data_IF_928170589437
#
_entry.id   IF_928170589437
#
_cell.length_a   1.000
_cell.length_b   1.000
_cell.length_c   1.000
_cell.angle_alpha   90.00
_cell.angle_beta   90.00
_cell.angle_gamma   90.00
#
_symmetry.space_group_name_H-M   'P 1'
#
loop_
_entity.id
_entity.type
_entity.pdbx_description
1 polymer ?
#
# COMPACT_ATOMS: atom_id res chain seq x y z
N UNK A 1 -1.71 24.20 -3.27
CA UNK A 1 -1.81 23.24 -4.52
C UNK A 1 -1.49 21.97 -4.69
N UNK A 2 0.08 21.49 -4.28
CA UNK A 2 0.74 20.68 -4.43
C UNK A 2 0.20 18.95 -3.49
N UNK A 3 -0.31 20.13 -2.22
CA UNK A 3 -0.71 19.55 -0.66
C UNK A 3 -2.00 18.25 -1.26
N UNK A 4 -2.59 19.26 -1.75
CA UNK A 4 -4.24 18.73 -2.21
C UNK A 4 -3.96 17.98 -3.52
N UNK A 5 -3.12 17.91 -4.22
CA UNK A 5 -2.63 17.18 -5.26
C UNK A 5 -2.71 15.87 -5.39
N UNK A 6 -1.26 15.99 -4.26
CA UNK A 6 -0.87 14.60 -3.20
C UNK A 6 -2.22 13.93 -2.66
N UNK A 7 -2.25 14.22 -1.86
CA UNK A 7 -3.75 13.78 -1.04
C UNK A 7 -4.66 13.61 -2.21
N UNK A 8 -5.30 13.82 -2.80
CA UNK A 8 -6.07 13.65 -3.80
C UNK A 8 -5.25 12.30 -5.31
N UNK A 9 -3.69 12.45 -5.58
CA UNK A 9 -3.13 10.94 -5.62
C UNK A 9 -3.10 9.92 -5.16
N UNK A 10 -2.61 10.14 -3.73
CA UNK A 10 -3.01 8.85 -2.77
C UNK A 10 -4.15 8.30 -2.80
N UNK A 11 -5.48 8.53 -2.65
CA UNK A 11 -6.40 8.72 -2.61
C UNK A 11 -7.08 7.67 -3.77
N UNK A 12 -6.56 7.94 -4.95
CA UNK A 12 -7.14 7.49 -6.05
C UNK A 12 -5.97 6.02 -6.40
N UNK A 13 -4.26 6.00 -5.80
CA UNK A 13 -4.08 5.19 -5.89
C UNK A 13 -4.71 3.71 -4.95
N UNK A 14 -5.25 4.26 -3.56
CA UNK A 14 -5.55 3.50 -2.90
C UNK A 14 -6.82 2.75 -3.84
N UNK A 15 -7.84 3.68 -3.93
CA UNK A 15 -9.03 3.07 -4.55
C UNK A 15 -8.40 1.79 -6.00
N UNK A 16 -7.13 2.30 -6.17
CA UNK A 16 -7.01 1.78 -7.62
C UNK A 16 -6.52 0.58 -6.89
N UNK A 17 -5.48 0.67 -6.26
CA UNK A 17 -4.65 -0.55 -5.30
C UNK A 17 -6.14 -1.62 -5.29
N UNK A 18 -6.95 -1.55 -4.17
CA UNK A 18 -7.78 -2.29 -3.14
C UNK A 18 -8.87 -2.71 -4.73
N UNK A 19 -9.47 -2.22 -6.08
CA UNK A 19 -9.55 -2.63 -6.89
C UNK A 19 -9.04 -4.03 -7.25
N UNK A 20 -7.74 -3.25 -7.54
CA UNK A 20 -6.51 -4.08 -8.70
C UNK A 20 -6.29 -5.65 -7.89
N UNK A 21 -6.07 -5.62 -6.62
CA UNK A 21 -5.67 -6.43 -5.72
C UNK A 21 -6.94 -8.06 -6.03
N UNK A 22 -8.18 -7.88 -6.23
CA UNK A 22 -9.11 -8.62 -6.33
C UNK A 22 -8.40 -9.26 -7.47
N UNK A 23 -8.07 -9.31 -8.87
CA UNK A 23 -7.82 -9.87 -10.12
C UNK A 23 -5.89 -10.44 -10.11
N UNK A 24 -6.22 -11.58 -9.92
CA UNK A 24 -4.95 -12.31 -10.05
C UNK A 24 -4.67 -12.31 -11.44
N UNK A 25 -3.20 -12.73 -11.65
CA UNK A 25 -2.26 -12.09 -12.70
C UNK A 25 -2.65 -13.43 -13.09
N UNK A 26 -3.82 -13.73 -14.33
CA UNK A 26 -3.57 -15.37 -15.13
C UNK A 26 -2.80 -15.59 -15.99
N UNK A 27 -1.63 -15.20 -16.46
CA UNK A 27 -0.25 -15.25 -17.23
C UNK A 27 0.65 -16.43 -16.53
N UNK A 28 0.97 -17.36 -16.83
CA UNK A 28 2.28 -18.27 -16.70
C UNK A 28 2.29 -18.58 -15.13
N UNK A 29 1.13 -18.84 -14.82
CA UNK A 29 1.04 -19.42 -13.36
C UNK A 29 1.37 -18.59 -12.46
N UNK A 30 1.25 -17.33 -12.69
CA UNK A 30 0.61 -16.24 -11.45
C UNK A 30 -0.06 -16.14 -10.84
N UNK A 31 -1.08 -16.38 -11.03
CA UNK A 31 -2.37 -16.77 -10.14
C UNK A 31 -2.31 -16.84 -8.97
N UNK A 32 -1.98 -17.68 -8.64
CA UNK A 32 -1.13 -18.21 -7.26
C UNK A 32 -0.38 -17.35 -6.63
N UNK A 33 0.71 -16.22 -6.93
CA UNK A 33 1.85 -15.75 -6.39
C UNK A 33 1.98 -14.15 -6.41
N UNK A 34 0.89 -13.67 -7.69
CA UNK A 34 0.56 -12.10 -8.01
C UNK A 34 -0.33 -11.64 -8.62
N UNK A 35 -0.89 -10.61 -7.84
CA UNK A 35 -2.22 -9.73 -7.91
C UNK A 35 -2.01 -8.38 -8.93
N UNK A 36 -2.92 -7.93 -9.87
CA UNK A 36 -2.50 -6.74 -10.63
C UNK A 36 -2.54 -5.31 -8.94
N UNK A 37 -3.05 -5.57 -8.10
CA UNK A 37 -2.52 -4.47 -7.06
C UNK A 37 -1.35 -4.07 -6.75
N UNK A 38 0.07 -5.19 -6.74
CA UNK A 38 1.10 -5.12 -6.58
C UNK A 38 1.97 -4.09 -7.41
N UNK A 39 1.31 -3.88 -8.35
CA UNK A 39 2.33 -2.94 -9.38
C UNK A 39 1.94 -1.48 -8.87
N UNK A 40 1.21 -1.22 -7.93
CA UNK A 40 0.16 0.14 -7.90
C UNK A 40 0.25 0.67 -6.12
N UNK A 41 0.81 -0.39 -5.81
CA UNK A 41 1.44 -0.03 -4.27
C UNK A 41 2.82 1.01 -4.31
N UNK A 42 3.67 0.37 -4.95
CA UNK A 42 4.89 1.00 -4.80
C UNK A 42 4.78 2.65 -5.34
N UNK A 43 3.42 3.22 -5.44
CA UNK A 43 3.08 4.68 -5.95
C UNK A 43 3.45 5.26 -4.88
N UNK A 44 2.12 4.23 -3.90
CA UNK A 44 1.72 4.82 -2.51
C UNK A 44 3.06 5.25 -1.90
N UNK A 45 3.80 4.23 -1.75
CA UNK A 45 5.07 4.98 -1.07
C UNK A 45 6.06 5.96 -1.47
N UNK A 46 5.84 5.96 -2.83
CA UNK A 46 7.17 7.46 -3.18
C UNK A 46 6.56 8.61 -2.97
N UNK A 47 4.98 8.74 -3.02
CA UNK A 47 3.94 9.99 -2.82
C UNK A 47 4.70 10.03 -1.36
N UNK A 48 4.28 9.23 -0.37
CA UNK A 48 4.80 9.24 1.07
C UNK A 48 6.10 10.22 1.43
N UNK A 49 6.95 9.42 0.79
CA UNK A 49 8.58 9.53 0.93
C UNK A 49 8.82 11.03 0.17
N UNK A 50 8.18 11.38 -0.82
CA UNK A 50 8.54 12.65 -1.78
C UNK A 50 7.47 14.25 -0.99
N UNK A 51 6.52 13.53 -0.05
CA UNK A 51 5.87 14.71 0.27
C UNK A 51 6.48 14.67 2.28
N UNK A 52 7.46 13.62 2.67
CA UNK A 52 8.01 13.36 3.93
C UNK A 52 9.20 14.56 3.43
N UNK A 53 10.25 13.79 2.37
CA UNK A 53 11.25 15.01 1.82
C UNK A 53 11.02 16.28 1.45
N UNK A 54 10.06 16.83 0.98
CA UNK A 54 9.62 17.87 0.82
C UNK A 54 9.01 18.58 1.68
N UNK A 55 7.84 18.34 2.56
CA UNK A 55 7.20 18.92 3.44
C UNK A 55 7.74 18.42 4.89
N UNK A 56 8.30 17.39 5.20
CA UNK A 56 8.49 17.13 6.39
C UNK A 56 7.39 15.96 6.88
N UNK A 57 7.76 15.71 8.04
CA UNK A 57 7.11 14.31 8.59
C UNK A 57 5.31 14.53 8.93
N UNK A 58 4.89 16.04 9.46
CA UNK A 58 3.32 16.17 9.70
C UNK A 58 2.40 16.22 8.74
N UNK A 59 3.42 16.86 7.55
CA UNK A 59 2.63 17.44 6.24
C UNK A 59 2.49 15.93 5.81
N UNK A 60 3.63 14.85 5.61
CA UNK A 60 3.48 13.74 5.29
C UNK A 60 2.04 12.81 5.95
N UNK A 61 2.26 12.90 6.77
CA UNK A 61 0.98 11.63 7.89
C UNK A 61 -0.40 12.63 7.79
N UNK A 62 -0.17 13.84 7.05
CA UNK A 62 -1.80 14.68 6.57
C UNK A 62 -2.04 13.91 5.62
N UNK A 63 -1.09 13.68 4.40
CA UNK A 63 -1.57 13.54 3.16
C UNK A 63 -1.53 11.67 3.32
N UNK A 64 -0.94 11.03 4.08
CA UNK A 64 -1.32 9.41 4.54
C UNK A 64 -2.93 9.54 4.96
N UNK A 65 -3.66 9.89 5.94
CA UNK A 65 -4.64 10.21 6.19
C UNK A 65 -5.68 10.81 5.77
N UNK A 66 -5.71 11.89 5.22
CA UNK A 66 -6.38 12.54 4.37
C UNK A 66 -6.45 11.31 2.52
N UNK A 67 -5.85 11.05 1.97
CA UNK A 67 -5.60 9.80 0.96
C UNK A 67 -6.42 8.61 1.54
N UNK A 68 -6.20 8.08 2.79
CA UNK A 68 -6.70 7.23 3.75
C UNK A 68 -8.30 7.40 3.53
N UNK A 69 -8.79 8.38 4.01
CA UNK A 69 -10.22 8.46 3.99
C UNK A 69 -10.58 8.85 2.95
N UNK A 70 -10.40 9.36 1.69
CA UNK A 70 -10.34 9.54 0.21
C UNK A 70 -10.96 8.28 -0.28
N UNK A 71 -9.56 7.04 -0.21
CA UNK A 71 -9.23 5.90 -0.64
C UNK A 71 -10.07 4.57 0.19
N UNK A 72 -10.26 4.68 1.14
CA UNK A 72 -11.07 3.66 2.21
C UNK A 72 -12.51 4.22 1.50
N UNK A 73 -13.57 5.32 1.42
CA UNK A 73 -14.74 5.99 1.45
C UNK A 73 -15.18 5.30 0.06
N UNK A 74 -13.97 5.62 -1.37
CA UNK A 74 -14.37 5.42 -2.38
C UNK A 74 -14.68 3.54 -2.40
N UNK A 75 -13.18 3.01 -1.77
CA UNK A 75 -13.31 1.49 -1.73
C UNK A 75 -14.62 0.91 -1.22
N UNK A 76 -15.16 1.34 -0.31
CA UNK A 76 -16.65 0.90 0.00
C UNK A 76 -17.60 1.11 -0.78
N UNK A 77 -17.60 2.22 -0.86
CA UNK A 77 -18.73 2.91 -2.26
C UNK A 77 -18.78 1.62 -3.56
N UNK A 78 -17.34 2.02 -4.03
CA UNK A 78 -17.37 1.22 -5.72
C UNK A 78 -16.99 0.19 -5.42
N UNK A 79 -16.00 -0.62 -4.28
CA UNK A 79 -15.28 -1.98 -4.92
C UNK A 79 -15.79 -2.26 -3.68
N UNK A 80 -16.32 -2.40 -2.78
CA UNK A 80 -17.00 -3.42 -1.73
C UNK A 80 -18.36 -4.20 -1.68
N UNK A 81 -18.13 -5.44 -2.39
CA UNK A 81 -19.27 -6.29 -2.14
C UNK A 81 -19.88 -6.64 -0.78
N UNK A 82 -20.71 -6.15 -0.16
CA UNK A 82 -21.35 -6.25 1.34
C UNK A 82 -21.56 -7.39 1.69
N UNK A 83 -22.07 -7.88 0.56
CA UNK A 83 -22.77 -9.63 0.66
C UNK A 83 -21.77 -10.26 0.76
N UNK A 84 -20.18 -9.88 0.31
CA UNK A 84 -19.52 -11.03 0.00
C UNK A 84 -18.14 -10.61 1.28
N UNK A 85 -18.03 -11.59 1.98
CA UNK A 85 -17.43 -11.99 3.47
C UNK A 85 -16.04 -11.18 3.07
N UNK A 86 -15.59 -11.79 2.20
CA UNK A 86 -14.18 -11.77 1.11
C UNK A 86 -13.98 -10.07 0.98
N UNK A 87 -14.78 -9.67 0.47
CA UNK A 87 -14.42 -8.64 -0.59
C UNK A 87 -14.65 -7.51 0.52
N UNK A 88 -15.68 -7.74 2.01
CA UNK A 88 -15.26 -6.73 3.57
C UNK A 88 -13.85 -6.80 3.65
N UNK A 89 -13.87 -8.13 4.13
CA UNK A 89 -12.22 -8.55 4.58
C UNK A 89 -11.28 -7.43 3.64
N UNK A 90 -11.22 -7.60 2.35
CA UNK A 90 -9.92 -7.34 1.75
C UNK A 90 -10.13 -5.45 2.05
N UNK A 91 -11.19 -4.88 1.99
CA UNK A 91 -11.43 -3.34 2.42
C UNK A 91 -10.61 -3.32 3.63
N UNK A 92 -11.05 -4.05 4.36
CA UNK A 92 -10.69 -3.70 5.81
C UNK A 92 -9.24 -4.06 6.04
N UNK A 93 -8.98 -5.20 5.27
CA UNK A 93 -7.36 -5.34 5.36
C UNK A 93 -6.59 -4.65 4.98
N UNK A 94 -7.23 -4.65 3.96
CA UNK A 94 -6.45 -3.17 2.84
C UNK A 94 -5.89 -1.88 3.95
N UNK A 95 -7.59 -1.22 4.04
CA UNK A 95 -7.46 0.25 5.23
C UNK A 95 -6.33 0.06 6.45
N UNK A 96 -6.37 -1.26 7.00
CA UNK A 96 -5.43 -1.53 8.30
C UNK A 96 -4.17 -1.14 7.28
N UNK A 97 -3.93 -2.19 6.69
CA UNK A 97 -2.47 -2.41 6.23
C UNK A 97 -1.71 -1.07 5.95
N UNK A 98 -2.74 -0.80 4.71
CA UNK A 98 -2.01 0.81 4.50
C UNK A 98 -1.64 1.66 5.43
N UNK A 99 -2.63 1.92 6.31
CA UNK A 99 -2.16 2.90 7.57
C UNK A 99 -1.47 2.78 8.24
N UNK A 100 -1.45 1.45 8.96
CA UNK A 100 -0.25 1.31 9.76
C UNK A 100 0.85 1.11 8.91
N UNK A 101 1.50 1.02 7.64
CA UNK A 101 2.23 0.55 6.85
C UNK A 101 2.99 2.06 6.53
N UNK A 102 2.24 3.17 5.96
CA UNK A 102 2.80 4.17 5.68
C UNK A 102 3.25 5.07 6.96
N UNK A 103 2.38 4.64 7.54
CA UNK A 103 2.47 5.51 9.31
C UNK A 103 3.82 5.02 9.69
N UNK A 104 4.08 3.67 9.72
CA UNK A 104 6.03 3.67 9.92
C UNK A 104 6.59 3.88 8.86
N UNK A 105 6.55 3.85 7.79
CA UNK A 105 6.85 4.55 6.39
C UNK A 105 7.12 5.76 6.26
N UNK A 106 6.93 6.69 7.22
CA UNK A 106 7.03 8.37 7.29
C UNK A 106 7.86 8.50 8.43
N UNK A 107 7.92 7.65 9.47
CA UNK A 107 8.70 7.60 10.61
C UNK A 107 9.99 7.16 10.64
N UNK A 108 10.38 5.82 9.53
CA UNK A 108 11.56 5.88 9.58
C UNK A 108 12.56 6.30 8.69
N UNK A 109 11.26 6.95 7.52
CA UNK A 109 12.51 7.88 6.63
C UNK A 109 12.49 9.15 7.19
N UNK A 110 11.82 9.48 8.43
CA UNK A 110 11.80 10.64 8.85
C UNK A 110 13.42 10.63 9.48
N UNK A 111 13.03 9.95 10.40
CA UNK A 111 14.66 9.77 11.11
C UNK A 111 15.99 9.58 10.23
N UNK A 112 15.67 8.56 9.13
CA UNK A 112 16.74 8.65 8.48
C UNK A 112 16.92 9.72 7.49
N UNK A 113 15.96 10.48 7.16
CA UNK A 113 16.06 11.54 6.09
C UNK A 113 17.35 12.77 5.91
N UNK A 114 17.93 12.28 6.83
CA UNK A 114 19.84 12.95 7.04
C UNK A 114 20.57 12.31 6.37
N UNK A 115 20.28 10.87 7.00
CA UNK A 115 21.84 10.36 5.76
C UNK A 115 21.66 10.18 4.76
N UNK A 116 22.05 9.07 3.37
CA UNK A 116 22.19 9.58 2.28
C UNK A 116 21.14 9.49 1.75
N UNK A 117 21.07 10.27 0.29
CA UNK A 117 19.51 10.20 -0.15
C UNK A 117 18.99 9.02 -0.28
N UNK A 118 19.32 8.03 -0.74
CA UNK A 118 18.85 6.84 -1.11
C UNK A 118 18.22 6.02 0.62
N UNK A 119 19.29 6.10 1.37
CA UNK A 119 18.95 5.38 2.28
C UNK A 119 17.76 5.26 3.09
N UNK A 120 17.13 6.65 3.49
CA UNK A 120 15.64 7.14 3.87
C UNK A 120 14.34 6.13 2.81
N UNK A 121 14.54 6.29 1.53
CA UNK A 121 13.35 5.63 0.96
C UNK A 121 13.37 4.09 1.01
N UNK A 122 14.76 3.24 0.36
CA UNK A 122 14.80 2.13 0.38
C UNK A 122 14.61 1.82 2.01
N UNK A 123 15.08 2.26 2.95
CA UNK A 123 14.71 0.89 3.94
C UNK A 123 13.68 1.90 4.73
N UNK A 124 12.95 2.72 4.67
CA UNK A 124 11.23 2.98 5.17
C UNK A 124 10.47 2.18 4.20
N UNK A 125 10.53 2.27 2.68
CA UNK A 125 9.64 1.44 2.13
C UNK A 125 9.60 -0.07 1.90
N UNK A 126 11.10 -0.42 2.26
CA UNK A 126 11.05 -2.16 2.94
C UNK A 126 10.40 -2.46 3.93
N UNK A 127 10.69 -1.70 4.86
CA UNK A 127 9.61 -2.04 6.31
C UNK A 127 8.27 -1.70 6.47
N UNK A 128 8.13 -0.94 5.35
CA UNK A 128 6.41 -0.62 4.89
C UNK A 128 5.79 -1.58 3.98
N UNK A 129 6.48 -1.65 3.22
CA UNK A 129 5.97 -2.65 2.23
C UNK A 129 5.67 -4.24 2.50
N UNK A 130 6.51 -4.75 3.70
CA UNK A 130 6.72 -6.10 4.42
C UNK A 130 5.60 -6.11 5.65
N UNK A 131 5.27 -5.08 6.15
CA UNK A 131 4.38 -4.25 7.32
C UNK A 131 3.12 -4.94 6.20
N UNK A 132 2.95 -3.72 5.71
CA UNK A 132 1.95 -3.73 4.69
C UNK A 132 1.11 -4.90 4.06
N UNK A 133 2.00 -5.67 3.19
CA UNK A 133 1.70 -7.65 2.69
C UNK A 133 1.55 -7.87 3.40
N UNK A 134 2.20 -8.16 4.90
CA UNK A 134 1.46 -9.56 5.85
C UNK A 134 0.62 -9.14 6.72
N UNK A 135 0.41 -7.97 7.03
CA UNK A 135 -0.89 -7.42 7.30
C UNK A 135 -2.03 -7.36 6.44
N UNK A 136 -2.25 -6.77 5.41
CA UNK A 136 -3.20 -7.20 4.36
C UNK A 136 -2.92 -8.67 4.34
N UNK A 137 -2.32 -9.23 4.00
CA UNK A 137 -2.88 -10.89 3.75
C UNK A 137 -3.26 -11.75 4.77
N UNK A 138 -3.01 -11.38 5.86
CA UNK A 138 -3.20 -12.31 7.02
C UNK A 138 -5.00 -11.60 7.34
N UNK A 139 -5.09 -10.23 7.28
CA UNK A 139 -6.39 -10.04 7.61
C UNK A 139 -7.52 -10.74 6.17
N UNK A 140 -7.25 -10.09 5.41
CA UNK A 140 -8.04 -10.56 4.20
C UNK A 140 -8.34 -11.92 4.25
N UNK A 141 -7.11 -12.70 3.91
CA UNK A 141 -7.65 -13.98 3.87
C UNK A 141 -6.93 -15.72 4.18
N UNK A 142 -7.05 -14.70 5.84
CA UNK A 142 -6.55 -16.08 7.07
C UNK A 142 -7.73 -16.43 6.88
N UNK A 143 -7.24 -18.15 6.97
CA UNK A 143 -8.66 -19.01 7.01
C UNK A 143 -9.94 -19.42 5.71
N UNK A 144 -9.67 -18.41 4.69
CA UNK A 144 -10.42 -18.49 3.30
C UNK A 144 -10.05 -19.74 2.51
N UNK A 145 -9.36 -20.40 2.55
CA UNK A 145 -8.68 -21.45 1.74
C UNK A 145 -7.64 -20.99 0.45
N UNK A 146 -7.76 -19.70 0.78
CA UNK A 146 -6.90 -19.09 -0.57
C UNK A 146 -5.17 -19.13 0.20
N UNK A 147 -4.25 -19.61 -0.87
CA UNK A 147 -2.76 -19.64 -0.17
C UNK A 147 -2.21 -18.23 -0.09
N UNK A 148 -2.48 -17.64 1.09
CA UNK A 148 -2.69 -16.37 1.51
C UNK A 148 -1.13 -16.04 1.51
N UNK A 149 -0.29 -17.20 2.43
CA UNK A 149 1.48 -16.97 2.21
C UNK A 149 2.29 -16.78 0.68
N UNK A 150 1.64 -17.51 0.18
CA UNK A 150 2.63 -17.57 -1.22
C UNK A 150 2.22 -16.25 -1.90
N UNK A 151 1.32 -16.23 -1.71
CA UNK A 151 0.55 -14.56 -2.41
C UNK A 151 1.53 -13.12 -1.95
N UNK A 152 1.55 -13.74 -0.08
CA UNK A 152 2.61 -12.26 0.65
C UNK A 152 3.53 -12.34 0.25
N UNK A 153 3.87 -13.48 -0.17
CA UNK A 153 5.75 -13.99 -0.58
C UNK A 153 5.65 -12.93 -2.15
N UNK A 154 5.00 -13.64 -2.74
CA UNK A 154 5.19 -12.81 -4.15
C UNK A 154 4.90 -11.49 -4.69
N UNK A 155 3.90 -10.81 -3.60
CA UNK A 155 3.38 -9.52 -3.36
C UNK A 155 4.85 -8.71 -2.91
N UNK A 156 5.44 -9.36 -1.77
CA UNK A 156 6.60 -8.52 -0.96
C UNK A 156 7.33 -8.60 -1.88
N UNK A 157 7.49 -10.04 -2.77
CA UNK A 157 8.72 -9.89 -4.15
C UNK A 157 8.61 -8.57 -4.83
N UNK A 158 7.73 -8.58 -5.96
CA UNK A 158 7.40 -7.74 -6.74
C UNK A 158 7.86 -6.36 -5.89
N UNK A 159 6.94 -5.97 -5.10
CA UNK A 159 7.25 -4.64 -4.17
C UNK A 159 8.48 -4.10 -3.94
N UNK A 160 9.14 -5.07 -3.89
CA UNK A 160 10.79 -4.71 -3.10
C UNK A 160 11.15 -4.69 -4.84
N UNK A 161 11.28 -5.80 -5.35
CA UNK A 161 11.94 -5.60 -6.61
C UNK A 161 11.03 -3.75 -7.66
N UNK A 162 9.86 -3.59 -7.38
CA UNK A 162 9.44 -2.59 -7.80
C UNK A 162 9.54 -0.80 -7.51
N UNK A 163 10.41 -1.44 -5.68
CA UNK A 163 10.71 -0.34 -4.91
C UNK A 163 11.51 0.81 -5.97
N UNK A 164 11.07 2.00 -5.67
CA UNK A 164 12.00 3.21 -6.28
C UNK A 164 13.50 2.96 -6.08
N UNK A 165 14.18 2.33 -6.23
CA UNK A 165 15.53 1.92 -6.26
C UNK A 165 16.36 3.39 -7.00
N UNK A 166 17.53 3.91 -6.27
CA UNK A 166 17.88 5.22 -6.82
C UNK A 166 18.56 5.00 -8.32
#
# INVERSE_FOLDING_TARGET
>A
KLFLLLSLIMGVVVLASNYLVQFPIKYYGLDEILTYGAFSYPIAFLITDLANRSYGKLIARQIVYIGFVIGISFTLIFSTNFADLISVRIAVGSGTAFLVAQLIDVQIFDKLRKKDWFIAPLTSSIIGSTVDTFLFFSISFYATGVPWITLSLGDLACLLYTSPSP
#
